data_IF_702284305579
#
_entry.id   IF_702284305579
#
_cell.length_a   1.000
_cell.length_b   1.000
_cell.length_c   1.000
_cell.angle_alpha   90.00
_cell.angle_beta   90.00
_cell.angle_gamma   90.00
#
_symmetry.space_group_name_H-M   'P 1'
#
loop_
_entity.id
_entity.type
_entity.pdbx_description
1 polymer ?
#
# COMPACT_ATOMS: atom_id res chain seq x y z
N UNK A 1 -0.52 1.12 13.02
CA UNK A 1 -1.09 1.66 14.31
C UNK A 1 -0.47 2.48 14.44
N UNK A 2 0.90 2.45 14.78
CA UNK A 2 2.40 3.35 15.06
C UNK A 2 1.92 5.06 14.43
N UNK A 3 1.62 5.01 13.37
CA UNK A 3 1.08 6.32 12.77
C UNK A 3 0.15 7.27 13.33
N UNK A 4 -0.81 6.43 13.65
CA UNK A 4 -2.00 6.89 14.52
C UNK A 4 -1.70 6.86 16.05
N UNK A 5 -1.21 6.59 16.81
CA UNK A 5 -0.63 6.78 17.82
C UNK A 5 -1.61 6.09 18.89
N UNK A 6 -2.40 4.78 18.34
CA UNK A 6 -3.38 3.88 18.80
C UNK A 6 -2.52 2.43 18.97
N UNK A 7 -2.49 1.92 20.14
CA UNK A 7 -2.11 0.59 20.89
C UNK A 7 -2.84 -0.50 20.42
N UNK A 8 -3.35 -1.65 19.09
CA UNK A 8 -4.06 -2.60 19.03
C UNK A 8 -4.05 -3.91 20.16
N UNK A 9 -4.86 -4.04 20.70
CA UNK A 9 -4.66 -4.91 22.01
C UNK A 9 -4.66 -6.37 20.67
N UNK A 10 -5.19 -6.68 19.33
CA UNK A 10 -5.13 -7.59 18.51
C UNK A 10 -4.45 -7.21 17.58
N UNK A 11 -3.34 -7.56 16.60
CA UNK A 11 -3.23 -7.30 15.44
C UNK A 11 -2.86 -8.96 14.63
N UNK A 12 -3.48 -9.18 13.39
CA UNK A 12 -3.78 -10.38 12.60
C UNK A 12 -2.80 -9.53 10.91
N UNK A 13 -2.08 -10.80 10.64
CA UNK A 13 -0.68 -10.12 9.51
C UNK A 13 -0.93 -11.33 8.63
N UNK A 14 -0.72 -11.01 7.23
CA UNK A 14 -0.74 -12.08 6.64
C UNK A 14 -0.38 -11.93 4.81
N UNK A 15 -0.49 -12.08 3.95
CA UNK A 15 0.04 -12.14 2.43
C UNK A 15 1.42 -11.22 2.12
N UNK A 16 2.03 -10.46 2.67
CA UNK A 16 3.66 -10.23 2.07
C UNK A 16 4.30 -10.60 3.07
N UNK A 17 3.99 -10.84 4.44
CA UNK A 17 4.62 -11.55 5.07
C UNK A 17 4.91 -13.11 4.99
N UNK A 18 4.24 -13.90 3.87
CA UNK A 18 4.16 -15.30 3.62
C UNK A 18 4.18 -16.35 4.51
N UNK A 19 3.69 -15.56 5.79
CA UNK A 19 2.95 -16.58 6.84
C UNK A 19 1.80 -15.54 6.86
N UNK A 20 0.46 -15.94 7.84
CA UNK A 20 -0.57 -15.51 8.47
C UNK A 20 -0.81 -16.39 9.72
N UNK A 21 -0.90 -14.73 10.71
CA UNK A 21 -1.22 -15.25 12.05
C UNK A 21 -1.54 -14.04 12.64
N UNK A 22 -1.92 -14.05 14.08
CA UNK A 22 -2.24 -12.98 15.18
C UNK A 22 -1.11 -12.48 15.77
N UNK A 23 -1.24 -11.85 16.36
CA UNK A 23 -0.49 -11.16 17.43
C UNK A 23 -1.17 -10.60 18.62
N UNK A 24 -0.67 -10.70 19.69
CA UNK A 24 -1.61 -9.80 21.04
C UNK A 24 -0.91 -9.10 22.44
N UNK A 25 -1.27 -8.29 22.68
CA UNK A 25 -0.97 -7.50 24.11
C UNK A 25 -1.23 -8.26 25.23
N UNK A 26 -0.48 -7.63 26.22
CA UNK A 26 -0.85 -8.71 27.51
C UNK A 26 -2.67 -8.56 27.51
N UNK A 27 -3.36 -7.40 27.57
CA UNK A 27 -4.78 -7.30 27.81
C UNK A 27 -5.28 -8.49 27.21
N UNK A 28 -5.62 -9.41 26.12
CA UNK A 28 -6.10 -10.96 26.13
C UNK A 28 -6.15 -11.72 27.15
N UNK A 29 -5.14 -11.62 27.89
CA UNK A 29 -5.37 -12.50 29.48
C UNK A 29 -6.51 -12.16 30.02
N UNK A 30 -7.07 -10.96 29.81
CA UNK A 30 -8.28 -10.73 30.81
C UNK A 30 -9.52 -11.29 30.55
N UNK A 31 -9.10 -11.48 29.30
CA UNK A 31 -10.36 -12.56 28.64
C UNK A 31 -9.76 -13.86 28.70
N UNK A 32 -11.04 -14.79 29.58
CA UNK A 32 -10.72 -16.40 30.42
C UNK A 32 -10.71 -17.27 28.69
N UNK A 33 -11.33 -17.14 28.34
CA UNK A 33 -12.14 -17.96 26.80
C UNK A 33 -11.23 -17.67 25.72
N UNK A 34 -10.06 -16.51 25.91
CA UNK A 34 -9.23 -16.53 24.82
C UNK A 34 -8.93 -17.01 23.67
N UNK A 35 -8.49 -16.76 22.25
CA UNK A 35 -8.42 -17.33 21.61
C UNK A 35 -6.82 -18.51 21.35
N UNK A 36 -5.80 -18.07 22.75
CA UNK A 36 -4.74 -18.74 22.87
C UNK A 36 -5.07 -19.87 23.78
N UNK A 37 -6.14 -19.82 24.82
CA UNK A 37 -6.00 -20.79 26.01
C UNK A 37 -7.21 -21.88 25.21
N UNK A 38 -8.00 -21.72 24.13
CA UNK A 38 -8.95 -22.61 24.18
C UNK A 38 -8.24 -22.95 22.51
N UNK A 39 -8.45 -24.68 22.78
CA UNK A 39 -7.74 -25.21 21.25
C UNK A 39 -8.46 -24.99 19.85
N UNK A 40 -8.11 -25.49 18.95
CA UNK A 40 -8.63 -24.74 17.39
C UNK A 40 -9.31 -23.74 17.32
N UNK A 41 -9.41 -22.42 17.69
CA UNK A 41 -9.96 -21.43 17.68
C UNK A 41 -9.17 -20.41 16.52
N UNK A 42 -7.79 -21.23 16.19
CA UNK A 42 -7.13 -20.05 15.12
C UNK A 42 -6.67 -21.42 14.47
N UNK A 43 -7.22 -21.56 13.14
CA UNK A 43 -6.70 -22.42 12.49
C UNK A 43 -6.73 -22.25 10.74
N UNK A 44 -5.92 -22.49 9.32
CA UNK A 44 -5.59 -22.46 8.29
C UNK A 44 -4.77 -23.53 8.31
N UNK A 45 -5.50 -24.05 6.95
CA UNK A 45 -4.75 -25.58 5.99
C UNK A 45 -3.31 -25.19 5.79
N UNK A 46 -2.68 -23.72 5.39
CA UNK A 46 -1.21 -23.93 5.49
C UNK A 46 -0.92 -22.82 6.39
N UNK A 47 -1.88 -22.93 7.99
CA UNK A 47 -1.03 -21.96 8.88
C UNK A 47 -0.31 -22.87 9.58
N UNK A 48 1.15 -21.82 10.26
CA UNK A 48 2.20 -22.79 10.63
C UNK A 48 3.05 -23.29 9.86
N UNK A 49 2.99 -23.17 8.67
CA UNK A 49 3.78 -24.03 7.63
C UNK A 49 5.46 -23.88 7.48
N UNK A 50 6.28 -24.75 8.25
CA UNK A 50 7.38 -24.05 8.18
C UNK A 50 8.35 -23.13 6.99
N UNK A 51 8.27 -23.71 6.09
CA UNK A 51 8.80 -23.00 5.07
C UNK A 51 8.49 -21.70 4.91
N UNK A 52 7.22 -21.18 5.19
CA UNK A 52 6.56 -20.17 5.38
C UNK A 52 6.75 -19.24 6.07
N UNK A 53 7.18 -19.70 7.47
CA UNK A 53 7.82 -19.36 8.77
C UNK A 53 9.38 -18.59 8.26
N UNK A 54 9.85 -19.48 7.94
CA UNK A 54 11.86 -19.44 7.27
C UNK A 54 11.44 -18.55 6.53
N UNK A 55 10.60 -18.02 5.68
CA UNK A 55 10.67 -17.44 4.41
C UNK A 55 10.68 -15.47 4.95
N UNK A 56 9.35 -15.70 5.80
CA UNK A 56 8.97 -14.59 6.86
C UNK A 56 10.27 -13.98 7.63
N UNK A 57 10.52 -15.17 8.19
CA UNK A 57 11.91 -14.65 8.78
C UNK A 57 13.16 -13.97 8.20
N UNK A 58 13.19 -14.51 7.45
CA UNK A 58 14.22 -13.55 5.86
C UNK A 58 14.03 -12.56 5.46
N UNK A 59 12.77 -12.47 5.37
CA UNK A 59 11.74 -11.00 4.77
C UNK A 59 12.19 -9.95 5.28
N UNK A 60 11.82 -10.77 6.53
CA UNK A 60 12.03 -9.47 8.11
C UNK A 60 13.36 -8.97 8.46
N UNK A 61 14.36 -10.13 8.20
CA UNK A 61 16.03 -9.42 8.16
C UNK A 61 16.50 -8.84 7.38
N UNK A 62 16.15 -8.77 5.80
CA UNK A 62 16.11 -8.27 4.93
C UNK A 62 15.72 -6.45 4.98
N UNK A 63 14.25 -6.53 5.59
CA UNK A 63 13.51 -5.43 5.73
C UNK A 63 14.39 -4.34 6.36
N UNK A 64 14.90 -5.21 7.59
CA UNK A 64 15.66 -4.20 8.55
C UNK A 64 16.58 -4.37 8.13
N UNK A 65 17.52 -5.07 7.43
CA UNK A 65 19.34 -4.67 6.99
C UNK A 65 19.12 -4.19 6.24
N UNK A 66 18.44 -3.66 5.43
CA UNK A 66 18.45 -2.64 4.15
C UNK A 66 17.41 -1.49 4.47
N UNK A 67 16.85 -1.29 5.80
CA UNK A 67 16.47 -0.43 6.15
C UNK A 67 14.96 0.31 5.22
N UNK A 68 14.50 -0.88 4.59
CA UNK A 68 12.83 -0.57 3.66
C UNK A 68 11.72 0.27 4.30
N UNK A 69 12.05 0.38 5.27
CA UNK A 69 10.83 1.24 6.01
C UNK A 69 11.27 2.82 5.45
N UNK A 70 12.60 2.96 5.83
CA UNK A 70 12.49 4.71 5.77
C UNK A 70 12.42 4.94 4.64
N UNK A 71 13.19 3.61 3.32
CA UNK A 71 13.12 3.99 1.84
C UNK A 71 12.02 3.83 1.72
N UNK A 72 11.13 3.24 1.74
CA UNK A 72 9.69 3.54 1.63
C UNK A 72 8.84 4.56 1.90
N UNK A 73 9.11 5.23 3.04
CA UNK A 73 8.40 6.31 3.05
C UNK A 73 8.76 7.72 2.35
N UNK A 74 10.82 7.60 2.24
CA UNK A 74 10.96 8.45 1.48
C UNK A 74 10.43 8.75 -0.10
N UNK A 75 10.63 7.63 -0.47
CA UNK A 75 9.81 7.15 -2.33
C UNK A 75 8.38 7.82 -2.51
N UNK A 76 7.74 7.40 -1.30
CA UNK A 76 6.58 7.80 -0.95
C UNK A 76 6.11 9.08 -0.75
N UNK A 77 6.80 9.83 -0.45
CA UNK A 77 6.46 11.31 -0.07
C UNK A 77 7.00 11.89 -0.98
N UNK A 78 7.94 11.34 -1.71
CA UNK A 78 8.40 12.16 -3.13
C UNK A 78 7.43 11.64 -4.10
N UNK A 79 6.58 10.87 -4.20
CA UNK A 79 6.03 10.41 -5.14
C UNK A 79 4.20 11.42 -5.03
N UNK A 80 4.21 11.31 -3.05
CA UNK A 80 2.87 12.48 -3.71
C UNK A 80 2.94 13.67 -3.38
N UNK A 81 4.44 14.02 -3.26
CA UNK A 81 4.68 15.38 -3.77
C UNK A 81 4.68 15.63 -5.33
N UNK A 82 5.20 14.73 -5.80
CA UNK A 82 5.27 15.01 -7.27
C UNK A 82 3.92 14.76 -8.08
N UNK A 83 2.45 13.99 -7.14
CA UNK A 83 1.23 13.96 -7.76
C UNK A 83 0.49 15.02 -7.64
N UNK A 84 1.17 15.65 -6.09
CA UNK A 84 0.49 17.38 -6.08
C UNK A 84 0.51 18.57 -7.19
N UNK A 85 1.79 18.16 -7.55
CA UNK A 85 2.24 19.16 -8.48
C UNK A 85 1.58 18.75 -9.93
N UNK A 86 1.54 17.34 -10.15
CA UNK A 86 0.81 17.41 -11.49
C UNK A 86 -0.78 17.71 -11.07
N UNK A 87 -1.25 17.89 -10.28
CA UNK A 87 -2.43 17.62 -9.99
C UNK A 87 -2.93 19.50 -9.94
N UNK A 88 -1.62 20.07 -9.56
CA UNK A 88 -2.40 21.73 -9.66
C UNK A 88 -2.09 21.77 -11.38
N UNK A 89 -1.20 21.26 -11.88
CA UNK A 89 -0.62 21.65 -13.13
C UNK A 89 -2.37 20.87 -14.54
N UNK A 90 -2.89 19.63 -14.15
CA UNK A 90 -3.55 19.90 -15.02
C UNK A 90 -5.22 19.26 -14.37
N UNK A 91 -5.63 19.66 -13.40
CA UNK A 91 -6.55 19.76 -12.57
C UNK A 91 -7.84 18.72 -12.66
N UNK A 92 -7.00 17.68 -13.17
CA UNK A 92 -7.49 16.35 -13.25
C UNK A 92 -8.22 15.26 -11.73
N UNK A 93 -7.33 15.54 -10.65
CA UNK A 93 -8.02 14.39 -10.09
C UNK A 93 -7.59 16.27 -8.42
N UNK A 94 -8.15 14.73 -7.11
CA UNK A 94 -8.20 15.71 -6.02
C UNK A 94 -7.56 14.62 -5.25
N UNK A 95 -7.40 15.24 -3.79
CA UNK A 95 -7.38 14.39 -2.54
C UNK A 95 -5.96 13.37 -2.42
N UNK A 96 -4.80 13.96 -3.23
CA UNK A 96 -3.91 13.39 -3.28
C UNK A 96 -3.35 13.20 -1.77
N UNK A 97 -3.28 11.72 -1.39
CA UNK A 97 -3.06 11.31 -0.15
C UNK A 97 -1.99 9.76 -0.01
N UNK A 98 -1.43 9.84 0.98
CA UNK A 98 -0.77 8.07 0.90
C UNK A 98 0.47 8.44 2.44
N UNK A 99 0.69 7.24 2.84
CA UNK A 99 1.96 6.74 3.35
C UNK A 99 2.63 5.86 2.81
N UNK A 100 4.10 5.65 2.86
CA UNK A 100 4.92 4.94 2.63
C UNK A 100 4.55 4.67 1.05
N UNK A 101 4.33 2.97 0.54
CA UNK A 101 3.89 2.50 -0.63
C UNK A 101 2.73 2.65 -0.81
N UNK A 102 1.85 3.07 -0.28
CA UNK A 102 0.16 3.03 -0.56
C UNK A 102 -0.56 4.61 -0.72
N UNK A 103 -0.58 4.96 -1.76
CA UNK A 103 -0.95 6.42 -2.71
C UNK A 103 -1.98 6.14 -3.01
N UNK A 104 -2.95 7.31 -3.22
CA UNK A 104 -4.03 7.91 -3.72
C UNK A 104 -4.42 8.78 -4.47
N UNK A 105 -4.92 9.46 -5.33
CA UNK A 105 -5.69 10.26 -5.72
C UNK A 105 -7.32 9.90 -5.70
N UNK A 106 -8.02 11.15 -6.06
CA UNK A 106 -9.50 11.26 -6.34
C UNK A 106 -9.97 11.56 -7.55
N UNK A 107 -10.69 11.14 -8.46
CA UNK A 107 -11.10 11.56 -9.39
C UNK A 107 -12.32 12.12 -9.46
N UNK A 108 -12.97 12.56 -10.37
CA UNK A 108 -14.29 13.89 -10.20
C UNK A 108 -15.77 12.51 -10.58
N UNK A 109 -15.46 11.53 -10.80
CA UNK A 109 -16.31 10.61 -10.99
C UNK A 109 -16.12 9.12 -11.56
N UNK A 110 -16.38 7.99 -11.20
CA UNK A 110 -16.31 6.80 -11.97
C UNK A 110 -15.56 6.57 -13.21
N UNK A 111 -16.24 7.45 -14.01
CA UNK A 111 -15.70 7.14 -15.52
C UNK A 111 -14.51 7.86 -15.86
N UNK A 112 -14.42 9.17 -15.24
CA UNK A 112 -13.04 9.72 -15.40
C UNK A 112 -11.70 8.81 -14.71
N UNK A 113 -12.10 7.69 -13.13
CA UNK A 113 -11.55 7.08 -12.95
C UNK A 113 -10.62 6.00 -13.69
N UNK A 114 -12.19 4.86 -14.24
CA UNK A 114 -11.79 4.24 -15.46
C UNK A 114 -11.21 4.46 -16.33
N UNK A 115 -11.16 6.12 -16.87
CA UNK A 115 -10.37 6.60 -18.50
C UNK A 115 -8.85 7.05 -17.98
N UNK A 116 -8.48 7.33 -16.77
CA UNK A 116 -7.56 7.48 -16.17
C UNK A 116 -6.35 6.34 -15.89
N UNK A 117 -6.90 5.23 -15.21
CA UNK A 117 -6.71 3.86 -15.23
C UNK A 117 -6.23 3.45 -16.66
N UNK A 118 -7.20 3.74 -17.44
CA UNK A 118 -6.50 2.90 -19.18
C UNK A 118 -5.49 3.74 -19.71
N UNK A 119 -5.33 5.39 -19.42
CA UNK A 119 -4.46 6.64 -19.55
C UNK A 119 -3.27 6.03 -19.04
N UNK A 120 -3.28 5.79 -18.21
CA UNK A 120 -1.95 4.90 -17.00
C UNK A 120 -1.32 3.63 -17.44
N UNK A 121 -2.19 2.64 -17.92
CA UNK A 121 -1.74 1.31 -18.67
C UNK A 121 -1.26 1.44 -19.75
N UNK A 122 -1.95 2.70 -20.88
CA UNK A 122 -1.14 2.73 -22.23
C UNK A 122 0.46 3.27 -21.88
N UNK A 123 0.10 4.53 -20.94
CA UNK A 123 1.66 4.53 -20.15
C UNK A 123 2.62 3.98 -19.93
N UNK A 124 1.91 2.66 -19.39
CA UNK A 124 2.94 1.37 -19.21
C UNK A 124 3.14 1.32 -17.59
N UNK A 125 2.40 2.30 -17.05
CA UNK A 125 1.81 2.01 -15.46
C UNK A 125 -0.02 1.36 -14.94
N UNK A 126 1.02 0.18 -14.18
CA UNK A 126 -0.75 -0.49 -13.71
C UNK A 126 -0.79 0.00 -12.37
N UNK A 127 -2.19 0.18 -12.53
CA UNK A 127 -2.58 1.36 -11.02
C UNK A 127 -3.71 0.56 -10.58
N UNK A 128 -4.32 0.62 -9.88
CA UNK A 128 -5.88 -0.22 -9.36
C UNK A 128 -7.01 0.84 -9.11
N UNK A 129 -8.29 -0.14 -9.54
CA UNK A 129 -9.43 0.95 -8.72
C UNK A 129 -8.92 0.98 -7.34
N UNK A 130 -9.80 2.09 -6.25
CA UNK A 130 -9.82 2.18 -5.66
C UNK A 130 -11.54 3.06 -4.50
N UNK A 131 -12.39 2.09 -3.82
CA UNK A 131 -13.61 2.62 -3.71
C UNK A 131 -14.24 3.35 -4.80
N UNK A 132 -15.53 4.34 -4.98
CA UNK A 132 -16.09 4.68 -6.26
C UNK A 132 -15.50 5.53 -7.38
N UNK A 133 -14.26 6.07 -6.84
CA UNK A 133 -13.66 7.38 -7.88
C UNK A 133 -12.11 7.70 -7.88
N UNK A 134 -11.53 6.67 -6.88
CA UNK A 134 -9.95 6.96 -6.66
C UNK A 134 -9.11 5.97 -7.49
N UNK A 135 -8.12 6.21 -7.91
CA UNK A 135 -6.59 5.55 -8.39
C UNK A 135 -5.97 5.21 -7.20
N UNK A 136 -5.48 3.85 -7.02
CA UNK A 136 -4.59 3.77 -6.42
C UNK A 136 -3.30 3.18 -6.72
N UNK A 137 -2.05 3.57 -6.26
CA UNK A 137 -0.51 3.13 -6.05
C UNK A 137 -0.22 1.58 -5.34
N UNK A 138 0.21 0.70 -5.35
CA UNK A 138 0.47 0.36 -4.69
C UNK A 138 2.08 0.07 -4.76
N UNK A 139 2.92 0.24 -4.22
CA UNK A 139 4.79 0.65 -4.84
C UNK A 139 4.91 -0.96 -4.31
N UNK A 140 5.71 -1.37 -5.10
CA UNK A 140 6.94 -2.25 -4.35
C UNK A 140 7.70 -1.71 -3.32
N UNK A 141 8.38 -2.43 -2.07
CA UNK A 141 8.88 -1.83 -1.19
C UNK A 141 10.41 -1.59 -1.46
N UNK A 142 11.12 -1.83 -2.48
CA UNK A 142 12.57 -1.93 -3.11
C UNK A 142 12.66 -1.02 -4.45
N UNK A 143 11.32 -0.40 -4.68
CA UNK A 143 11.04 1.27 -5.61
C UNK A 143 12.50 2.11 -5.49
N UNK A 144 13.06 2.09 -6.57
CA UNK A 144 14.01 3.41 -6.19
C UNK A 144 13.30 4.57 -6.67
N UNK A 145 13.99 5.59 -6.19
CA UNK A 145 13.75 7.15 -6.55
C UNK A 145 13.74 7.54 -8.33
N UNK A 146 14.28 6.72 -8.93
CA UNK A 146 14.52 6.85 -10.59
C UNK A 146 13.29 6.35 -11.01
N UNK A 147 13.11 4.97 -10.33
CA UNK A 147 11.95 4.42 -10.54
C UNK A 147 10.32 5.11 -10.30
N UNK A 148 10.32 5.68 -9.07
CA UNK A 148 9.21 7.45 -8.70
C UNK A 148 9.57 8.22 -9.66
N UNK A 149 10.43 8.86 -9.92
CA UNK A 149 10.71 9.81 -10.86
C UNK A 149 10.12 9.38 -12.40
N UNK A 150 10.19 8.34 -13.23
CA UNK A 150 9.84 7.61 -14.32
C UNK A 150 7.75 7.48 -13.83
N UNK A 151 7.75 6.91 -12.88
CA UNK A 151 6.27 6.70 -12.72
C UNK A 151 5.50 8.36 -12.56
N UNK A 152 6.59 8.95 -11.70
CA UNK A 152 5.61 10.47 -12.16
C UNK A 152 5.43 11.24 -13.47
N UNK A 153 6.36 10.59 -14.55
CA UNK A 153 6.55 11.74 -15.48
C UNK A 153 5.41 10.73 -16.46
N UNK A 154 4.94 9.13 -16.31
CA UNK A 154 4.54 8.76 -17.11
C UNK A 154 2.75 9.02 -16.82
N UNK A 155 2.67 9.09 -15.32
CA UNK A 155 1.63 9.76 -14.49
C UNK A 155 0.81 10.74 -15.36
N UNK A 156 2.17 12.11 -15.10
CA UNK A 156 1.96 13.57 -16.02
C UNK A 156 1.41 13.45 -17.01
N UNK A 157 2.05 12.45 -18.08
CA UNK A 157 1.71 12.47 -19.45
C UNK A 157 -0.15 11.61 -19.74
N UNK A 158 -0.27 10.91 -18.87
CA UNK A 158 -1.51 10.23 -18.73
C UNK A 158 -2.32 11.45 -18.43
N UNK A 159 -2.21 12.12 -17.41
CA UNK A 159 -3.16 13.21 -16.97
C UNK A 159 -3.13 14.46 -17.96
N UNK A 160 -1.97 14.58 -18.81
CA UNK A 160 -2.32 15.50 -19.81
C UNK A 160 -2.78 15.18 -21.17
N UNK A 161 -3.16 13.77 -21.29
CA UNK A 161 -3.65 13.35 -22.72
C UNK A 161 -5.04 13.16 -22.03
N UNK A 162 -5.42 13.30 -20.95
CA UNK A 162 -6.93 13.45 -20.24
C UNK A 162 -7.32 14.11 -21.19
N UNK A 163 -6.75 16.12 -19.79
CA UNK A 163 -6.70 16.71 -20.04
C UNK A 163 -7.22 17.63 -21.48
N UNK A 164 -6.86 16.54 -22.74
CA UNK A 164 -6.48 17.58 -24.12
C UNK A 164 -7.85 16.87 -24.39
N UNK A 165 -8.91 15.85 -23.91
CA UNK A 165 -9.89 15.14 -24.06
C UNK A 165 -11.19 15.67 -24.04
N UNK A 166 -11.11 16.60 -22.77
CA UNK A 166 -12.06 17.30 -22.27
C UNK A 166 -12.38 18.54 -22.96
#
# INVERSE_FOLDING_TARGET
WQHSGVRPDVVSFGKKTQTCGIYAGSRIDEVPDNVFKLSSRINSTWGGNLVDMVRCTQFIKIIERDNIADLVTKVGDYIVAGLRDIQKETEMYTSVRGKGSLIAFTMENPDQRANMLQSLFKEKVLALPCGKRSVRFRLPLVMTMEDASELLNRTRNASKSMAATV
#
